data_IF_827589452862
#
_entry.id   IF_827589452862
#
_cell.length_a   1.000
_cell.length_b   1.000
_cell.length_c   1.000
_cell.angle_alpha   90.00
_cell.angle_beta   90.00
_cell.angle_gamma   90.00
#
_symmetry.space_group_name_H-M   'P 1'
#
loop_
_entity.id
_entity.type
_entity.pdbx_description
1 polymer ?
2 non-polymer ?
3 water ?
#
# COMPACT_ATOMS: atom_id res chain seq x y z
N UNK A 1 11.22 -20.16 -0.07
CA UNK A 1 11.08 -20.74 1.29
C UNK A 1 11.33 -19.75 2.41
N UNK A 2 10.48 -19.81 3.43
CA UNK A 2 10.65 -18.93 4.59
C UNK A 2 11.52 -19.71 5.56
N UNK A 3 12.69 -19.18 5.85
CA UNK A 3 13.61 -19.84 6.75
C UNK A 3 14.75 -18.88 7.02
N UNK A 4 15.45 -19.12 8.12
CA UNK A 4 16.60 -18.31 8.48
C UNK A 4 17.42 -19.13 9.47
N UNK A 5 18.71 -18.84 9.54
CA UNK A 5 19.61 -19.54 10.45
C UNK A 5 19.16 -19.20 11.87
N UNK A 6 19.35 -20.13 12.79
CA UNK A 6 18.97 -19.90 14.19
C UNK A 6 19.78 -18.75 14.78
N UNK A 7 21.08 -18.69 14.51
CA UNK A 7 21.89 -17.63 15.07
C UNK A 7 21.43 -16.26 14.59
N UNK A 8 20.87 -16.18 13.39
CA UNK A 8 20.38 -14.90 12.88
C UNK A 8 19.09 -14.53 13.59
N UNK A 9 18.22 -15.51 13.84
CA UNK A 9 16.97 -15.24 14.55
C UNK A 9 17.26 -14.81 15.98
N UNK A 10 18.17 -15.52 16.66
CA UNK A 10 18.50 -15.18 18.04
C UNK A 10 19.12 -13.78 18.10
N UNK A 11 19.96 -13.45 17.13
CA UNK A 11 20.60 -12.14 17.08
C UNK A 11 19.52 -11.07 17.02
N UNK A 12 18.59 -11.26 16.10
CA UNK A 12 17.46 -10.35 15.87
C UNK A 12 16.66 -10.18 17.17
N UNK A 13 16.24 -11.32 17.73
CA UNK A 13 15.43 -11.34 18.95
C UNK A 13 16.07 -10.73 20.19
N UNK A 14 17.37 -10.95 20.37
CA UNK A 14 18.02 -10.41 21.55
C UNK A 14 18.73 -9.09 21.30
N UNK A 15 18.76 -8.67 20.04
CA UNK A 15 19.43 -7.43 19.70
C UNK A 15 20.91 -7.59 19.99
N UNK A 16 21.47 -8.72 19.54
CA UNK A 16 22.90 -8.99 19.74
C UNK A 16 23.52 -9.41 18.41
N UNK A 17 24.85 -9.35 18.32
CA UNK A 17 25.55 -9.73 17.10
C UNK A 17 25.34 -11.22 16.83
N UNK A 18 25.52 -11.63 15.58
CA UNK A 18 25.36 -13.03 15.22
C UNK A 18 26.41 -13.87 15.93
N UNK A 19 27.60 -13.30 16.14
CA UNK A 19 28.67 -14.03 16.83
C UNK A 19 28.27 -14.38 18.26
N UNK A 20 27.64 -13.45 18.97
CA UNK A 20 27.24 -13.72 20.35
C UNK A 20 25.99 -14.60 20.36
N UNK A 21 25.21 -14.54 19.29
CA UNK A 21 24.01 -15.37 19.20
C UNK A 21 24.54 -16.81 19.13
N UNK A 22 25.60 -17.01 18.36
CA UNK A 22 26.19 -18.32 18.25
C UNK A 22 26.70 -18.78 19.60
N UNK A 23 27.33 -17.85 20.32
CA UNK A 23 27.87 -18.15 21.65
C UNK A 23 26.76 -18.66 22.57
N UNK A 24 25.62 -17.97 22.55
CA UNK A 24 24.48 -18.36 23.38
C UNK A 24 23.91 -19.70 22.96
N UNK A 25 23.85 -19.93 21.65
CA UNK A 25 23.32 -21.19 21.13
C UNK A 25 24.19 -22.35 21.62
N UNK A 26 25.51 -22.16 21.61
CA UNK A 26 26.42 -23.20 22.07
C UNK A 26 26.48 -23.24 23.58
N UNK A 27 25.80 -22.29 24.23
CA UNK A 27 25.77 -22.26 25.68
C UNK A 27 24.58 -23.05 26.19
N UNK A 28 23.87 -23.68 25.26
CA UNK A 28 22.70 -24.51 25.59
C UNK A 28 21.54 -23.71 26.16
N UNK A 29 21.48 -22.43 25.80
CA UNK A 29 20.42 -21.55 26.28
C UNK A 29 19.25 -21.48 25.31
N UNK A 30 19.46 -21.96 24.09
CA UNK A 30 18.40 -21.91 23.08
C UNK A 30 17.78 -23.28 22.82
N UNK A 31 16.45 -23.28 22.83
CA UNK A 31 15.67 -24.49 22.61
C UNK A 31 14.73 -24.29 21.43
N UNK A 32 14.37 -25.38 20.75
CA UNK A 32 13.41 -25.30 19.65
C UNK A 32 12.54 -26.55 19.77
N UNK A 33 11.23 -26.33 19.85
CA UNK A 33 10.27 -27.43 20.00
C UNK A 33 10.62 -28.27 21.22
N UNK A 34 11.05 -27.60 22.29
CA UNK A 34 11.38 -28.31 23.51
C UNK A 34 12.78 -28.87 23.66
N UNK A 35 13.49 -29.07 22.55
CA UNK A 35 14.86 -29.62 22.62
C UNK A 35 15.94 -28.56 22.46
N UNK A 36 17.06 -28.77 23.13
CA UNK A 36 18.19 -27.85 23.04
C UNK A 36 18.86 -27.98 21.68
N UNK A 37 19.21 -26.84 21.10
CA UNK A 37 19.90 -26.81 19.80
C UNK A 37 21.19 -26.02 20.00
N UNK A 38 22.33 -26.69 19.83
CA UNK A 38 23.64 -26.05 19.99
C UNK A 38 24.26 -25.65 18.67
N UNK A 39 23.55 -25.88 17.58
CA UNK A 39 24.06 -25.56 16.25
C UNK A 39 23.57 -24.20 15.74
N UNK A 40 24.51 -23.29 15.51
CA UNK A 40 24.20 -21.94 15.05
C UNK A 40 23.62 -21.88 13.64
N UNK A 41 23.94 -22.87 12.81
CA UNK A 41 23.45 -22.88 11.44
C UNK A 41 22.12 -23.62 11.26
N UNK A 42 21.51 -24.02 12.37
CA UNK A 42 20.23 -24.73 12.35
C UNK A 42 19.24 -23.96 11.46
N UNK A 43 18.55 -24.67 10.57
CA UNK A 43 17.58 -24.02 9.66
C UNK A 43 16.22 -23.86 10.34
N UNK A 44 15.96 -22.66 10.87
CA UNK A 44 14.71 -22.37 11.57
C UNK A 44 13.51 -22.23 10.64
N UNK A 45 12.48 -23.03 10.89
CA UNK A 45 11.24 -23.01 10.09
C UNK A 45 10.13 -22.26 10.83
N UNK A 46 9.11 -21.78 10.08
CA UNK A 46 7.98 -21.04 10.67
C UNK A 46 7.20 -21.83 11.72
N UNK A 47 7.22 -23.14 11.59
CA UNK A 47 6.52 -24.05 12.50
C UNK A 47 7.32 -24.41 13.76
N UNK A 48 8.51 -23.85 13.91
CA UNK A 48 9.34 -24.14 15.07
C UNK A 48 9.06 -23.18 16.22
N UNK A 49 9.08 -23.69 17.45
CA UNK A 49 8.85 -22.87 18.64
C UNK A 49 10.17 -22.68 19.37
N UNK A 50 10.74 -21.48 19.23
CA UNK A 50 12.02 -21.13 19.84
C UNK A 50 11.89 -20.56 21.26
N UNK A 51 12.85 -20.90 22.11
CA UNK A 51 12.86 -20.40 23.47
C UNK A 51 14.27 -20.05 23.90
N UNK A 52 14.40 -18.99 24.68
CA UNK A 52 15.71 -18.56 25.18
C UNK A 52 15.67 -18.58 26.71
N UNK A 53 16.40 -19.52 27.32
CA UNK A 53 16.42 -19.65 28.78
C UNK A 53 15.04 -19.96 29.33
N UNK A 54 14.26 -20.75 28.60
CA UNK A 54 12.94 -21.11 29.07
C UNK A 54 11.86 -20.15 28.60
N UNK A 55 12.26 -18.96 28.17
CA UNK A 55 11.30 -17.97 27.70
C UNK A 55 11.05 -18.07 26.20
N UNK A 56 9.77 -18.10 25.79
CA UNK A 56 9.41 -18.21 24.38
C UNK A 56 9.79 -16.98 23.55
N UNK A 57 10.14 -17.21 22.29
CA UNK A 57 10.50 -16.14 21.36
C UNK A 57 9.75 -16.38 20.08
N UNK A 58 8.47 -16.03 20.07
CA UNK A 58 7.65 -16.22 18.89
C UNK A 58 8.27 -15.64 17.64
N UNK A 59 8.03 -16.28 16.50
CA UNK A 59 8.55 -15.79 15.22
C UNK A 59 7.53 -14.81 14.66
N UNK A 60 8.00 -13.88 13.85
CA UNK A 60 7.09 -12.89 13.29
C UNK A 60 6.86 -12.94 11.80
N UNK A 61 5.61 -13.14 11.41
CA UNK A 61 5.25 -13.17 10.00
C UNK A 61 5.75 -11.87 9.41
N UNK A 62 6.45 -11.95 8.29
CA UNK A 62 6.94 -10.74 7.67
C UNK A 62 5.76 -9.93 7.18
N UNK A 63 5.93 -8.63 6.93
CA UNK A 63 4.82 -7.80 6.45
C UNK A 63 4.52 -8.16 4.98
N UNK A 64 3.27 -7.96 4.55
CA UNK A 64 2.90 -8.28 3.17
C UNK A 64 2.42 -7.04 2.43
N UNK A 65 2.82 -6.90 1.17
CA UNK A 65 2.42 -5.75 0.35
C UNK A 65 1.99 -6.22 -1.03
N UNK A 66 0.81 -5.79 -1.47
CA UNK A 66 0.31 -6.18 -2.79
C UNK A 66 -0.12 -4.99 -3.66
N UNK A 67 0.00 -5.18 -4.96
CA UNK A 67 -0.42 -4.20 -5.95
C UNK A 67 -1.70 -4.78 -6.55
N UNK A 68 -2.80 -4.04 -6.49
CA UNK A 68 -4.07 -4.53 -7.02
C UNK A 68 -4.65 -3.57 -8.05
N UNK A 69 -5.14 -4.10 -9.16
CA UNK A 69 -5.79 -3.27 -10.16
C UNK A 69 -7.26 -3.38 -9.77
N UNK A 70 -7.73 -2.37 -9.05
CA UNK A 70 -9.09 -2.33 -8.55
C UNK A 70 -10.15 -2.14 -9.66
N UNK A 71 -11.18 -3.02 -9.71
CA UNK A 71 -12.23 -2.92 -10.72
C UNK A 71 -13.42 -2.16 -10.12
N UNK A 72 -14.39 -1.80 -10.96
CA UNK A 72 -15.59 -1.10 -10.49
C UNK A 72 -16.51 -2.10 -9.78
N UNK A 73 -17.38 -1.60 -8.92
CA UNK A 73 -18.31 -2.49 -8.23
C UNK A 73 -17.85 -3.04 -6.89
N UNK A 74 -16.61 -2.75 -6.51
CA UNK A 74 -16.08 -3.22 -5.24
C UNK A 74 -15.53 -2.07 -4.40
N UNK A 75 -15.61 -2.20 -3.08
CA UNK A 75 -15.15 -1.16 -2.18
C UNK A 75 -13.89 -1.54 -1.43
N UNK A 76 -13.18 -0.53 -0.92
CA UNK A 76 -11.92 -0.78 -0.21
C UNK A 76 -11.97 -0.80 1.31
N UNK A 77 -13.14 -1.02 1.88
CA UNK A 77 -13.29 -1.12 3.33
C UNK A 77 -14.65 -1.73 3.63
N UNK A 78 -14.89 -2.08 4.88
CA UNK A 78 -16.17 -2.68 5.26
C UNK A 78 -17.12 -1.65 5.85
N UNK A 79 -16.79 -0.37 5.66
CA UNK A 79 -17.61 0.73 6.15
C UNK A 79 -19.03 0.60 5.58
N UNK A 80 -19.12 0.46 4.26
CA UNK A 80 -20.41 0.31 3.58
C UNK A 80 -20.71 -1.18 3.40
N UNK A 81 -21.85 -1.66 3.94
CA UNK A 81 -22.25 -3.06 3.85
C UNK A 81 -23.07 -3.46 2.63
N UNK A 82 -23.32 -2.51 1.72
CA UNK A 82 -24.11 -2.79 0.52
C UNK A 82 -23.28 -3.29 -0.66
N UNK A 83 -21.96 -3.28 -0.51
CA UNK A 83 -21.09 -3.70 -1.60
C UNK A 83 -19.99 -4.66 -1.15
N UNK A 84 -19.62 -5.60 -2.03
CA UNK A 84 -18.57 -6.58 -1.72
C UNK A 84 -17.21 -5.89 -1.74
N UNK A 85 -16.30 -6.31 -0.87
CA UNK A 85 -14.98 -5.69 -0.83
C UNK A 85 -13.98 -6.33 -1.80
N UNK A 86 -12.90 -5.60 -2.05
CA UNK A 86 -11.83 -6.05 -2.93
C UNK A 86 -11.18 -7.36 -2.47
N UNK A 87 -11.44 -7.79 -1.24
CA UNK A 87 -10.87 -9.05 -0.78
C UNK A 87 -11.40 -10.21 -1.63
N UNK A 88 -12.51 -9.98 -2.32
CA UNK A 88 -13.06 -11.01 -3.18
C UNK A 88 -12.01 -11.48 -4.17
N UNK A 89 -11.17 -10.55 -4.63
CA UNK A 89 -10.13 -10.86 -5.60
C UNK A 89 -8.86 -11.46 -5.02
N UNK A 90 -8.66 -11.29 -3.72
CA UNK A 90 -7.47 -11.82 -3.08
C UNK A 90 -7.63 -13.24 -2.60
N UNK A 91 -6.64 -14.06 -2.92
CA UNK A 91 -6.61 -15.44 -2.51
C UNK A 91 -5.33 -15.58 -1.70
N UNK A 92 -5.37 -15.07 -0.48
CA UNK A 92 -4.24 -15.10 0.44
C UNK A 92 -4.71 -15.49 1.83
N UNK A 93 -3.87 -16.20 2.60
CA UNK A 93 -4.29 -16.58 3.95
C UNK A 93 -4.54 -15.35 4.83
N UNK A 94 -5.53 -15.44 5.71
CA UNK A 94 -5.90 -14.35 6.61
C UNK A 94 -5.85 -13.01 5.88
N UNK A 95 -6.56 -12.95 4.75
CA UNK A 95 -6.61 -11.75 3.92
C UNK A 95 -7.33 -10.60 4.61
N UNK A 96 -8.22 -10.92 5.55
CA UNK A 96 -8.96 -9.91 6.27
C UNK A 96 -8.05 -9.00 7.08
N UNK A 97 -6.79 -9.40 7.24
CA UNK A 97 -5.81 -8.60 7.99
C UNK A 97 -5.19 -7.53 7.11
N UNK A 98 -5.51 -7.56 5.82
CA UNK A 98 -4.97 -6.59 4.87
C UNK A 98 -5.88 -5.37 4.77
N UNK A 99 -5.29 -4.20 4.53
CA UNK A 99 -6.08 -2.99 4.36
C UNK A 99 -5.49 -2.18 3.21
N UNK A 100 -6.27 -1.28 2.64
CA UNK A 100 -5.81 -0.46 1.52
C UNK A 100 -5.05 0.79 1.99
N UNK A 101 -3.79 0.92 1.57
CA UNK A 101 -3.01 2.10 1.95
C UNK A 101 -3.41 3.14 0.89
N UNK A 102 -4.61 3.69 1.06
CA UNK A 102 -5.13 4.65 0.12
C UNK A 102 -6.33 3.99 -0.55
N UNK A 103 -7.53 4.31 -0.06
CA UNK A 103 -8.76 3.75 -0.58
C UNK A 103 -9.26 4.40 -1.86
N UNK A 104 -10.01 3.61 -2.62
CA UNK A 104 -10.61 4.07 -3.87
C UNK A 104 -12.11 3.80 -3.79
N UNK A 105 -12.90 4.72 -4.31
CA UNK A 105 -14.34 4.57 -4.27
C UNK A 105 -14.81 3.39 -5.12
N UNK A 106 -16.06 3.02 -4.93
CA UNK A 106 -16.67 1.89 -5.64
C UNK A 106 -16.43 1.84 -7.15
N UNK A 107 -16.68 2.93 -7.87
CA UNK A 107 -16.45 2.87 -9.31
C UNK A 107 -15.15 3.47 -9.80
N UNK A 108 -14.25 3.79 -8.88
CA UNK A 108 -12.95 4.31 -9.27
C UNK A 108 -12.11 3.06 -9.45
N UNK A 109 -11.31 3.02 -10.51
CA UNK A 109 -10.50 1.84 -10.75
C UNK A 109 -9.02 2.15 -10.63
N UNK A 110 -8.19 1.11 -10.73
CA UNK A 110 -6.77 1.34 -10.66
C UNK A 110 -6.02 0.91 -9.42
N UNK A 111 -4.81 1.44 -9.32
CA UNK A 111 -3.87 1.11 -8.25
C UNK A 111 -4.31 1.31 -6.81
N UNK A 112 -4.33 0.19 -6.09
CA UNK A 112 -4.65 0.14 -4.67
C UNK A 112 -3.53 -0.68 -4.06
N UNK A 113 -2.97 -0.19 -2.95
CA UNK A 113 -1.89 -0.89 -2.27
C UNK A 113 -2.45 -1.61 -1.04
N UNK A 114 -2.46 -2.94 -1.09
CA UNK A 114 -2.97 -3.74 0.01
C UNK A 114 -1.79 -4.16 0.91
N UNK A 115 -1.93 -3.96 2.22
CA UNK A 115 -0.83 -4.26 3.14
C UNK A 115 -1.29 -4.48 4.58
N UNK A 116 -0.40 -5.05 5.40
CA UNK A 116 -0.68 -5.24 6.81
C UNK A 116 0.39 -4.50 7.60
N UNK A 117 1.10 -3.61 6.92
CA UNK A 117 2.17 -2.81 7.52
C UNK A 117 1.57 -1.42 7.80
N UNK A 118 1.20 -1.18 9.05
CA UNK A 118 0.60 0.10 9.41
C UNK A 118 1.52 1.29 9.27
N UNK A 119 2.78 1.09 9.59
CA UNK A 119 3.77 2.16 9.50
C UNK A 119 3.94 2.58 8.05
N UNK A 120 4.20 1.60 7.19
CA UNK A 120 4.38 1.82 5.76
C UNK A 120 3.13 2.52 5.24
N UNK A 121 1.98 1.99 5.61
CA UNK A 121 0.69 2.54 5.18
C UNK A 121 0.54 3.99 5.58
N UNK A 122 0.80 4.30 6.85
CA UNK A 122 0.67 5.67 7.33
C UNK A 122 1.60 6.64 6.62
N UNK A 123 2.84 6.25 6.37
CA UNK A 123 3.78 7.14 5.68
C UNK A 123 3.20 7.56 4.33
N UNK A 124 2.47 6.64 3.70
CA UNK A 124 1.85 6.91 2.42
C UNK A 124 0.57 7.75 2.48
N UNK A 125 -0.34 7.41 3.38
CA UNK A 125 -1.63 8.09 3.48
C UNK A 125 -1.81 9.34 4.33
N UNK A 126 -0.91 9.57 5.27
CA UNK A 126 -1.03 10.74 6.13
C UNK A 126 -1.34 12.04 5.39
N UNK A 127 -2.34 12.78 5.87
CA UNK A 127 -2.78 14.06 5.28
C UNK A 127 -1.67 15.12 5.34
N UNK A 128 -0.66 14.85 6.16
CA UNK A 128 0.46 15.79 6.31
C UNK A 128 1.57 15.50 5.32
N UNK A 129 1.52 14.33 4.68
CA UNK A 129 2.56 13.95 3.74
C UNK A 129 2.24 14.26 2.28
N UNK A 130 3.27 14.74 1.59
CA UNK A 130 3.16 15.09 0.18
C UNK A 130 3.45 13.83 -0.63
N UNK A 131 2.39 13.12 -1.01
CA UNK A 131 2.54 11.91 -1.79
C UNK A 131 1.79 12.13 -3.10
N UNK A 132 2.49 11.99 -4.21
CA UNK A 132 1.86 12.20 -5.50
C UNK A 132 1.05 11.01 -5.98
N UNK A 133 -0.12 11.30 -6.51
CA UNK A 133 -1.00 10.29 -7.07
C UNK A 133 -1.40 10.81 -8.42
N UNK A 134 -1.31 9.95 -9.43
CA UNK A 134 -1.65 10.34 -10.79
C UNK A 134 -2.87 9.57 -11.24
N UNK A 135 -3.84 10.28 -11.83
CA UNK A 135 -5.07 9.66 -12.30
C UNK A 135 -5.34 9.91 -13.78
N UNK A 136 -5.97 8.93 -14.42
CA UNK A 136 -6.39 9.05 -15.81
C UNK A 136 -7.87 9.42 -15.66
N UNK A 137 -8.23 10.64 -16.04
CA UNK A 137 -9.60 11.11 -15.86
C UNK A 137 -10.39 11.25 -17.15
N UNK A 138 -11.60 10.68 -17.18
CA UNK A 138 -12.46 10.80 -18.36
C UNK A 138 -13.51 11.84 -18.00
N UNK A 139 -13.62 12.87 -18.84
CA UNK A 139 -14.55 13.97 -18.60
C UNK A 139 -15.83 13.98 -19.41
N UNK A 140 -16.87 14.59 -18.83
CA UNK A 140 -18.18 14.72 -19.45
C UNK A 140 -18.06 15.62 -20.68
N UNK A 141 -17.34 16.73 -20.51
CA UNK A 141 -17.15 17.68 -21.60
C UNK A 141 -15.68 17.99 -21.86
N UNK A 142 -15.36 18.42 -23.10
CA UNK A 142 -13.97 18.73 -23.44
C UNK A 142 -13.38 19.66 -22.39
N UNK A 143 -12.17 19.37 -21.92
CA UNK A 143 -11.54 20.21 -20.91
C UNK A 143 -11.46 21.66 -21.36
N UNK A 144 -11.64 22.58 -20.43
CA UNK A 144 -11.57 24.00 -20.73
C UNK A 144 -10.10 24.39 -20.82
N UNK A 145 -9.84 25.45 -21.57
CA UNK A 145 -8.48 25.96 -21.79
C UNK A 145 -7.82 26.62 -20.58
N UNK A 146 -8.63 26.94 -19.56
CA UNK A 146 -8.09 27.56 -18.37
C UNK A 146 -7.96 26.58 -17.20
N UNK A 147 -8.55 25.41 -17.31
CA UNK A 147 -8.47 24.43 -16.26
C UNK A 147 -7.03 24.10 -15.81
N UNK A 148 -6.12 23.80 -16.73
CA UNK A 148 -4.73 23.49 -16.35
C UNK A 148 -4.11 24.55 -15.44
N UNK A 149 -4.35 25.81 -15.77
CA UNK A 149 -3.84 26.94 -15.02
C UNK A 149 -4.53 27.01 -13.67
N UNK A 150 -5.83 26.78 -13.68
CA UNK A 150 -6.65 26.79 -12.47
C UNK A 150 -6.09 25.78 -11.47
N UNK A 151 -5.89 24.56 -11.96
CA UNK A 151 -5.38 23.49 -11.12
C UNK A 151 -3.97 23.83 -10.65
N UNK A 152 -3.23 24.56 -11.49
CA UNK A 152 -1.87 24.95 -11.12
C UNK A 152 -1.95 25.95 -9.96
N UNK A 153 -2.83 26.94 -10.06
CA UNK A 153 -2.95 27.92 -8.97
C UNK A 153 -3.54 27.21 -7.75
N UNK A 154 -4.49 26.31 -8.03
CA UNK A 154 -5.16 25.60 -6.97
C UNK A 154 -6.57 26.14 -6.98
N UNK A 155 -7.57 25.26 -6.94
CA UNK A 155 -8.96 25.68 -6.96
C UNK A 155 -9.60 25.54 -5.60
N UNK A 156 -10.81 26.08 -5.48
CA UNK A 156 -11.55 26.00 -4.23
C UNK A 156 -12.68 25.00 -4.36
N UNK A 157 -12.68 23.97 -3.52
CA UNK A 157 -13.73 22.96 -3.57
C UNK A 157 -14.99 23.53 -2.91
N UNK A 158 -16.15 23.08 -3.34
CA UNK A 158 -17.40 23.57 -2.78
C UNK A 158 -17.40 23.46 -1.25
N UNK A 159 -17.30 24.61 -0.60
CA UNK A 159 -17.27 24.74 0.85
C UNK A 159 -16.02 24.18 1.53
N UNK A 160 -14.90 24.83 1.23
CA UNK A 160 -13.59 24.49 1.79
C UNK A 160 -12.91 25.83 1.96
N UNK A 161 -12.29 26.05 3.12
CA UNK A 161 -11.62 27.32 3.38
C UNK A 161 -10.40 27.50 2.47
N UNK A 162 -9.55 26.48 2.44
CA UNK A 162 -8.31 26.52 1.66
C UNK A 162 -8.37 25.83 0.29
N UNK A 163 -7.73 26.44 -0.70
CA UNK A 163 -7.68 25.91 -2.06
C UNK A 163 -6.95 24.57 -2.12
N UNK A 164 -6.98 23.94 -3.29
CA UNK A 164 -6.28 22.68 -3.47
C UNK A 164 -4.83 23.03 -3.79
N UNK A 165 -3.90 22.18 -3.38
CA UNK A 165 -2.49 22.41 -3.66
C UNK A 165 -2.28 22.30 -5.17
N UNK A 166 -1.21 22.95 -5.69
CA UNK A 166 -0.97 22.89 -7.13
C UNK A 166 -0.90 21.47 -7.67
N UNK A 167 -1.60 21.24 -8.78
CA UNK A 167 -1.64 19.93 -9.42
C UNK A 167 -1.36 20.13 -10.91
N UNK A 168 -0.73 19.15 -11.55
CA UNK A 168 -0.45 19.30 -12.97
C UNK A 168 -1.39 18.42 -13.81
N UNK A 169 -2.00 19.03 -14.82
CA UNK A 169 -2.94 18.37 -15.70
C UNK A 169 -2.43 18.26 -17.13
N UNK A 170 -2.26 17.04 -17.61
CA UNK A 170 -1.79 16.78 -18.97
C UNK A 170 -2.98 16.35 -19.85
N UNK A 171 -3.24 17.06 -20.94
CA UNK A 171 -4.37 16.72 -21.80
C UNK A 171 -4.03 15.63 -22.81
N UNK A 172 -4.74 14.51 -22.76
CA UNK A 172 -4.48 13.41 -23.70
C UNK A 172 -5.41 13.59 -24.90
N UNK A 173 -6.71 13.65 -24.64
CA UNK A 173 -7.71 13.88 -25.66
C UNK A 173 -8.54 15.01 -25.04
N UNK A 174 -9.48 15.60 -25.79
CA UNK A 174 -10.26 16.68 -25.18
C UNK A 174 -11.08 16.22 -23.95
N UNK A 175 -11.48 14.96 -23.93
CA UNK A 175 -12.24 14.45 -22.79
C UNK A 175 -11.49 13.45 -21.90
N UNK A 176 -10.20 13.27 -22.14
CA UNK A 176 -9.41 12.36 -21.29
C UNK A 176 -8.13 13.06 -20.89
N UNK A 177 -7.94 13.21 -19.59
CA UNK A 177 -6.75 13.90 -19.09
C UNK A 177 -6.05 13.14 -17.98
N UNK A 178 -4.76 13.41 -17.80
CA UNK A 178 -3.98 12.77 -16.77
C UNK A 178 -3.74 13.87 -15.75
N UNK A 179 -4.03 13.58 -14.49
CA UNK A 179 -3.90 14.56 -13.42
C UNK A 179 -3.08 14.04 -12.25
N UNK A 180 -2.10 14.84 -11.84
CA UNK A 180 -1.26 14.47 -10.71
C UNK A 180 -1.50 15.45 -9.59
N UNK A 181 -1.82 14.91 -8.41
CA UNK A 181 -2.07 15.72 -7.24
C UNK A 181 -1.21 15.17 -6.12
N UNK A 182 -1.04 15.93 -5.03
CA UNK A 182 -0.21 15.45 -3.94
C UNK A 182 -0.98 15.45 -2.64
N UNK A 183 -2.30 15.60 -2.74
CA UNK A 183 -3.16 15.62 -1.56
C UNK A 183 -3.99 14.35 -1.47
N UNK A 184 -4.93 14.33 -0.53
CA UNK A 184 -5.77 13.17 -0.36
C UNK A 184 -7.17 13.51 0.12
N UNK A 185 -7.62 14.73 -0.13
CA UNK A 185 -8.96 15.17 0.28
C UNK A 185 -10.05 14.25 -0.27
N UNK A 186 -11.18 14.22 0.43
CA UNK A 186 -12.31 13.37 0.04
C UNK A 186 -12.89 13.69 -1.33
N UNK A 187 -12.89 12.69 -2.21
CA UNK A 187 -13.41 12.85 -3.57
C UNK A 187 -12.81 14.10 -4.22
N UNK A 188 -11.52 14.31 -3.98
CA UNK A 188 -10.85 15.49 -4.51
C UNK A 188 -10.91 15.68 -6.03
N UNK A 189 -10.55 14.65 -6.78
CA UNK A 189 -10.55 14.80 -8.23
C UNK A 189 -11.90 15.15 -8.80
N UNK A 190 -12.95 14.45 -8.37
CA UNK A 190 -14.29 14.71 -8.85
C UNK A 190 -14.79 16.11 -8.48
N UNK A 191 -14.41 16.58 -7.29
CA UNK A 191 -14.83 17.89 -6.82
C UNK A 191 -14.05 19.02 -7.50
N UNK A 192 -12.79 18.76 -7.84
CA UNK A 192 -11.95 19.76 -8.52
C UNK A 192 -12.55 20.06 -9.89
N UNK A 193 -13.02 19.02 -10.57
CA UNK A 193 -13.62 19.21 -11.89
C UNK A 193 -15.02 19.79 -11.80
N UNK A 194 -15.74 19.48 -10.74
CA UNK A 194 -17.06 20.05 -10.56
C UNK A 194 -16.84 21.55 -10.36
N UNK A 195 -15.88 21.88 -9.51
CA UNK A 195 -15.56 23.27 -9.21
C UNK A 195 -15.33 24.12 -10.45
N UNK A 196 -14.71 23.55 -11.47
CA UNK A 196 -14.45 24.33 -12.68
C UNK A 196 -15.48 24.10 -13.78
N UNK A 197 -16.60 23.49 -13.41
CA UNK A 197 -17.68 23.29 -14.36
C UNK A 197 -17.70 22.06 -15.27
N UNK A 198 -17.05 20.97 -14.87
CA UNK A 198 -17.06 19.77 -15.70
C UNK A 198 -17.55 18.63 -14.82
N UNK A 199 -17.49 17.41 -15.34
CA UNK A 199 -17.94 16.26 -14.59
C UNK A 199 -17.05 15.06 -14.91
N UNK A 200 -16.64 14.33 -13.87
CA UNK A 200 -15.80 13.17 -14.07
C UNK A 200 -16.70 11.98 -14.41
N UNK A 201 -16.46 11.39 -15.57
CA UNK A 201 -17.26 10.26 -16.02
C UNK A 201 -16.60 8.92 -15.64
N UNK A 202 -15.28 8.89 -15.65
CA UNK A 202 -14.52 7.70 -15.27
C UNK A 202 -13.22 8.16 -14.62
N UNK A 203 -12.77 7.45 -13.58
CA UNK A 203 -11.54 7.79 -12.86
C UNK A 203 -10.65 6.54 -12.67
N UNK A 204 -9.40 6.63 -13.09
CA UNK A 204 -8.47 5.50 -12.98
C UNK A 204 -7.11 5.91 -12.38
N UNK A 205 -6.72 5.31 -11.26
CA UNK A 205 -5.44 5.66 -10.65
C UNK A 205 -4.30 4.82 -11.22
N UNK A 206 -3.29 5.52 -11.72
CA UNK A 206 -2.14 4.88 -12.36
C UNK A 206 -0.88 4.78 -11.50
N UNK A 207 -0.75 5.68 -10.54
CA UNK A 207 0.46 5.71 -9.73
C UNK A 207 0.24 6.31 -8.33
N UNK A 208 1.05 5.83 -7.38
CA UNK A 208 1.03 6.31 -6.01
C UNK A 208 2.49 6.47 -5.64
N UNK A 209 2.95 7.70 -5.51
CA UNK A 209 4.35 7.91 -5.17
C UNK A 209 5.25 7.27 -6.21
N UNK A 210 6.16 6.40 -5.75
CA UNK A 210 7.06 5.73 -6.67
C UNK A 210 6.53 4.44 -7.26
N UNK A 211 5.28 4.09 -6.97
CA UNK A 211 4.72 2.85 -7.51
C UNK A 211 3.69 3.07 -8.61
N UNK A 212 3.98 2.52 -9.79
CA UNK A 212 3.09 2.65 -10.94
C UNK A 212 2.41 1.31 -11.23
N UNK A 213 1.11 1.37 -11.52
CA UNK A 213 0.35 0.17 -11.83
C UNK A 213 0.88 -0.51 -13.10
N UNK A 214 1.14 -1.82 -13.06
CA UNK A 214 1.62 -2.53 -14.24
C UNK A 214 0.66 -2.35 -15.39
N UNK A 215 1.20 -2.22 -16.59
CA UNK A 215 0.40 -2.03 -17.78
C UNK A 215 -0.34 -3.31 -18.14
N UNK A 216 0.16 -4.44 -17.67
CA UNK A 216 -0.47 -5.71 -18.01
C UNK A 216 -1.14 -6.46 -16.85
N UNK A 217 -1.53 -5.72 -15.81
CA UNK A 217 -2.22 -6.33 -14.68
C UNK A 217 -3.68 -6.01 -14.94
N UNK A 218 -4.45 -7.04 -15.27
CA UNK A 218 -5.87 -6.87 -15.59
C UNK A 218 -6.71 -6.48 -14.39
N UNK A 219 -7.85 -5.83 -14.63
CA UNK A 219 -8.70 -5.44 -13.49
C UNK A 219 -9.08 -6.68 -12.69
N UNK A 220 -8.87 -6.62 -11.38
CA UNK A 220 -9.17 -7.75 -10.53
C UNK A 220 -7.91 -8.52 -10.16
N UNK A 221 -6.88 -8.39 -10.98
CA UNK A 221 -5.61 -9.06 -10.70
C UNK A 221 -4.78 -8.28 -9.69
N UNK A 222 -3.86 -8.97 -9.04
CA UNK A 222 -2.99 -8.35 -8.06
C UNK A 222 -1.71 -9.20 -7.98
N UNK A 223 -0.70 -8.67 -7.28
CA UNK A 223 0.54 -9.39 -7.12
C UNK A 223 1.34 -8.76 -5.98
N UNK A 224 2.27 -9.53 -5.40
CA UNK A 224 3.10 -9.02 -4.31
C UNK A 224 4.00 -7.92 -4.86
N UNK A 225 4.28 -6.90 -4.08
CA UNK A 225 5.17 -5.83 -4.55
C UNK A 225 6.58 -6.40 -4.45
N UNK A 226 7.48 -5.90 -5.28
CA UNK A 226 8.86 -6.35 -5.26
C UNK A 226 9.55 -5.61 -4.12
N UNK A 227 10.75 -6.05 -3.75
CA UNK A 227 11.48 -5.40 -2.68
C UNK A 227 11.76 -3.95 -3.05
N UNK A 228 12.09 -3.71 -4.32
CA UNK A 228 12.36 -2.34 -4.78
C UNK A 228 11.15 -1.43 -4.61
N UNK A 229 9.97 -1.91 -4.98
CA UNK A 229 8.74 -1.13 -4.87
C UNK A 229 8.40 -0.86 -3.41
N UNK A 230 8.59 -1.87 -2.55
CA UNK A 230 8.32 -1.69 -1.13
C UNK A 230 9.35 -0.69 -0.61
N UNK A 231 10.60 -0.91 -1.00
CA UNK A 231 11.73 -0.07 -0.61
C UNK A 231 11.40 1.43 -0.65
N UNK A 232 10.43 1.81 -1.49
CA UNK A 232 10.02 3.22 -1.51
C UNK A 232 8.96 3.61 -2.54
N UNK A 233 7.70 3.41 -2.14
CA UNK A 233 6.54 3.76 -2.94
C UNK A 233 6.33 5.24 -2.67
N UNK A 234 7.44 5.94 -2.43
CA UNK A 234 7.47 7.36 -2.13
C UNK A 234 7.33 7.59 -0.62
X LIG B 1 -11.95 10.34 -5.82
X LIG B 1 -11.51 11.62 -6.20
X LIG B 1 -12.22 12.46 -6.71
X LIG B 1 -10.19 11.84 -5.94
X LIG B 1 -9.26 10.95 -5.36
X LIG B 1 -8.08 11.31 -5.18
X LIG B 1 -9.77 9.64 -4.99
X LIG B 1 -11.11 9.39 -5.24
#
# INVERSE_FOLDING_TARGET
GSHMRLDKFIAQQLGVSRAIAGREIRGNRVTVDGEIVRNAAFKLLPEHDVAYDGNPLAQQHGPRYFMLNKPQGYVCSTDDPDHPTVLYFLDEPVAWKLHAAGRLDIDTTGLVLMTDDGQWSHRITSPRHHCEKTYLVTLESPVADDTAEQFAKGVQLHNEKDLTKPAVLEVITPTQVRLTISEGRYHQVKRMFAAVGNHVVELHRERIGGITLDADLAPGEYRPLTEEEIASVV
URA N1 C2 O2 N3 C4 O4 C5 C6
#
